data_IF_757256752014
#
_entry.id   IF_757256752014
#
_cell.length_a   1.000
_cell.length_b   1.000
_cell.length_c   1.000
_cell.angle_alpha   90.00
_cell.angle_beta   90.00
_cell.angle_gamma   90.00
#
_symmetry.space_group_name_H-M   'P 1'
#
loop_
_entity.id
_entity.type
_entity.pdbx_description
1 polymer ?
#
# COMPACT_ATOMS: atom_id res chain seq x y z
N UNK A 1 -7.93 15.67 -65.89
CA UNK A 1 -6.86 16.32 -65.79
C UNK A 1 -6.92 17.47 -64.24
N UNK A 2 -5.68 16.91 -63.48
CA UNK A 2 -5.68 17.66 -61.93
C UNK A 2 -3.83 17.62 -61.75
N UNK A 3 -3.49 18.21 -61.58
CA UNK A 3 -2.06 18.13 -61.65
C UNK A 3 -1.40 18.21 -60.44
N UNK A 4 -0.59 17.32 -59.88
CA UNK A 4 0.11 17.32 -58.57
C UNK A 4 1.27 18.14 -58.35
N UNK A 5 1.21 18.99 -57.24
CA UNK A 5 2.80 19.40 -57.06
C UNK A 5 3.51 18.66 -57.01
N UNK A 6 5.22 18.97 -57.65
CA UNK A 6 6.63 18.34 -57.71
C UNK A 6 6.80 19.07 -55.90
N UNK A 7 7.76 18.74 -54.98
CA UNK A 7 8.36 19.13 -53.99
C UNK A 7 9.97 18.49 -54.53
N UNK A 8 10.58 19.89 -54.54
CA UNK A 8 11.81 19.65 -54.40
C UNK A 8 12.74 19.68 -53.44
N UNK A 9 12.87 18.22 -52.93
CA UNK A 9 14.61 17.76 -52.40
C UNK A 9 15.99 18.30 -52.51
N UNK A 10 16.43 18.97 -51.95
CA UNK A 10 18.05 19.65 -51.80
C UNK A 10 18.84 18.64 -51.29
N UNK A 11 19.83 18.43 -52.09
CA UNK A 11 20.88 17.26 -51.62
C UNK A 11 22.17 17.76 -50.35
N UNK A 12 22.27 17.03 -49.64
CA UNK A 12 23.16 17.32 -48.75
C UNK A 12 24.52 16.58 -48.77
N UNK A 13 25.20 17.80 -48.66
CA UNK A 13 26.56 17.44 -48.97
C UNK A 13 27.04 16.76 -47.16
N UNK A 14 28.37 16.04 -47.39
CA UNK A 14 29.12 15.28 -46.80
C UNK A 14 29.98 16.03 -45.68
N UNK A 15 29.42 16.00 -44.79
CA UNK A 15 30.72 16.81 -43.67
C UNK A 15 31.88 16.05 -43.65
N UNK A 16 33.19 16.24 -44.01
CA UNK A 16 34.72 15.87 -43.95
C UNK A 16 34.93 15.68 -42.02
N UNK A 17 35.49 14.72 -41.77
CA UNK A 17 35.95 13.95 -40.43
C UNK A 17 37.13 13.41 -40.50
N UNK A 18 38.14 14.56 -40.90
CA UNK A 18 39.88 14.35 -40.43
C UNK A 18 40.24 15.52 -40.06
N UNK A 19 40.68 15.19 -39.04
CA UNK A 19 41.70 16.01 -37.85
C UNK A 19 41.79 15.45 -36.54
N UNK A 20 42.67 14.51 -36.72
CA UNK A 20 43.19 14.14 -34.92
C UNK A 20 43.64 14.99 -34.47
N UNK A 21 43.73 15.60 -33.12
CA UNK A 21 44.73 15.96 -32.45
C UNK A 21 44.28 15.44 -30.59
N UNK A 22 45.11 14.20 -30.43
CA UNK A 22 44.91 14.08 -28.72
C UNK A 22 44.80 15.13 -27.77
N UNK A 23 43.53 14.41 -26.54
CA UNK A 23 43.88 15.00 -25.68
C UNK A 23 43.60 13.79 -24.92
N UNK A 24 43.99 13.48 -23.85
CA UNK A 24 44.56 12.78 -22.99
C UNK A 24 43.19 12.86 -21.88
N UNK A 25 41.93 12.58 -21.74
CA UNK A 25 40.66 12.61 -20.70
C UNK A 25 40.74 11.16 -20.21
N UNK A 26 41.52 11.64 -18.80
CA UNK A 26 41.20 11.08 -17.39
C UNK A 26 40.19 11.11 -17.36
N UNK A 27 39.49 10.10 -17.52
CA UNK A 27 37.94 9.67 -16.83
C UNK A 27 38.17 9.50 -15.48
N UNK A 28 37.82 10.66 -14.63
CA UNK A 28 37.97 10.18 -13.49
C UNK A 28 36.20 9.98 -12.82
N UNK A 29 36.40 8.73 -12.47
CA UNK A 29 35.16 7.72 -12.32
C UNK A 29 34.84 8.91 -11.01
N UNK A 30 33.79 9.54 -11.27
CA UNK A 30 33.12 10.64 -10.03
C UNK A 30 32.47 9.50 -9.06
N UNK A 31 32.62 8.71 -8.28
CA UNK A 31 32.16 7.85 -7.17
C UNK A 31 30.69 9.05 -6.99
N UNK A 32 29.52 9.05 -7.34
CA UNK A 32 28.49 9.27 -7.08
C UNK A 32 28.19 9.28 -5.84
N UNK A 33 28.57 10.04 -4.43
CA UNK A 33 28.61 9.84 -2.83
C UNK A 33 27.15 10.30 -2.92
N UNK A 34 26.30 9.06 -2.48
CA UNK A 34 24.72 9.03 -2.12
C UNK A 34 24.60 10.67 -1.72
N UNK A 35 23.51 11.45 -2.38
CA UNK A 35 23.35 12.54 -1.87
C UNK A 35 22.87 12.73 -0.29
N UNK A 36 23.68 13.55 0.67
CA UNK A 36 23.29 13.28 1.55
C UNK A 36 21.97 13.94 2.15
N UNK A 37 21.33 14.27 1.13
CA UNK A 37 19.65 15.11 1.75
C UNK A 37 18.96 13.81 1.25
N UNK A 38 19.33 12.63 0.66
CA UNK A 38 18.65 11.53 0.97
C UNK A 38 17.75 11.16 1.93
N UNK A 39 19.34 11.18 3.22
CA UNK A 39 18.94 10.33 4.37
C UNK A 39 18.15 11.11 5.12
N UNK A 40 18.27 12.35 4.78
CA UNK A 40 16.78 13.76 5.89
C UNK A 40 15.80 13.63 5.31
N UNK A 41 15.17 12.96 4.49
CA UNK A 41 13.89 12.52 4.11
C UNK A 41 13.13 11.20 3.87
N UNK A 42 13.80 10.17 5.39
CA UNK A 42 13.16 8.66 5.44
C UNK A 42 13.46 8.51 6.59
N UNK A 43 12.21 8.51 7.39
CA UNK A 43 12.09 7.80 8.43
C UNK A 43 12.09 6.14 8.68
N UNK A 44 13.20 5.70 9.09
CA UNK A 44 13.05 4.31 9.05
C UNK A 44 13.38 3.90 10.55
N UNK A 45 13.35 5.23 11.92
CA UNK A 45 13.13 4.92 13.22
C UNK A 45 11.87 6.15 13.75
N UNK A 46 11.41 6.06 14.53
CA UNK A 46 10.70 6.93 15.02
C UNK A 46 10.43 6.87 16.65
N UNK A 47 11.46 6.05 17.30
CA UNK A 47 11.93 5.93 18.60
C UNK A 47 12.23 7.71 18.97
N UNK A 48 10.42 7.85 19.86
CA UNK A 48 10.37 9.18 21.30
C UNK A 48 10.23 9.13 22.01
N UNK A 49 11.73 9.13 23.30
CA UNK A 49 11.58 8.97 24.64
C UNK A 49 10.85 9.53 25.36
N UNK A 50 10.35 10.78 25.35
CA UNK A 50 9.28 11.24 26.06
C UNK A 50 8.35 11.08 25.86
N UNK A 51 7.37 10.20 24.78
CA UNK A 51 6.31 9.68 25.30
C UNK A 51 5.90 7.79 25.52
N UNK A 52 5.19 7.73 26.25
CA UNK A 52 5.20 6.61 26.97
C UNK A 52 4.56 5.00 25.78
N UNK A 53 4.67 3.88 26.63
CA UNK A 53 3.72 2.96 26.30
C UNK A 53 4.55 2.66 24.76
N UNK A 54 5.23 2.28 24.37
CA UNK A 54 6.02 2.40 22.64
C UNK A 54 6.02 0.97 22.62
N UNK A 55 5.30 0.65 21.49
CA UNK A 55 5.30 -0.59 20.27
C UNK A 55 5.55 -0.59 19.31
N UNK A 56 6.55 -1.41 18.68
CA UNK A 56 7.56 -1.07 17.52
C UNK A 56 6.95 -2.11 16.74
N UNK A 57 5.98 -2.21 15.52
CA UNK A 57 5.48 -2.90 14.48
C UNK A 57 6.59 -2.85 13.18
N UNK A 58 6.11 -4.01 12.07
CA UNK A 58 7.22 -4.30 10.92
C UNK A 58 7.27 -2.56 10.11
N UNK A 59 6.14 -1.38 10.46
CA UNK A 59 6.05 -0.56 9.66
C UNK A 59 5.35 0.93 10.34
N UNK A 60 5.15 0.39 11.44
CA UNK A 60 4.86 1.90 12.13
C UNK A 60 5.22 1.73 13.55
N UNK A 61 5.00 3.22 13.85
CA UNK A 61 6.22 3.18 15.50
C UNK A 61 4.41 3.65 16.10
N UNK A 62 4.39 3.04 16.94
CA UNK A 62 2.71 3.23 18.20
C UNK A 62 3.47 3.87 19.88
N UNK A 63 2.42 4.35 20.30
CA UNK A 63 2.55 4.56 21.70
C UNK A 63 1.54 5.22 22.52
N UNK A 64 1.33 4.39 23.28
CA UNK A 64 0.01 4.63 24.16
C UNK A 64 -0.07 5.88 25.21
N UNK A 65 -1.38 6.27 25.15
CA UNK A 65 -0.92 7.93 26.06
C UNK A 65 -2.12 7.53 27.14
N UNK A 66 -1.79 7.65 28.01
CA UNK A 66 -2.33 7.56 29.65
C UNK A 66 -4.44 8.28 29.77
N UNK A 67 -4.45 9.13 28.24
CA UNK A 67 -5.76 9.05 28.05
C UNK A 67 -6.86 8.20 27.72
N UNK A 68 -6.02 7.12 27.21
CA UNK A 68 -6.80 6.03 26.54
C UNK A 68 -6.75 6.31 25.02
N UNK A 69 -5.97 7.61 24.24
CA UNK A 69 -5.64 7.81 22.87
C UNK A 69 -4.59 6.67 22.54
N UNK A 70 -4.23 6.41 21.50
CA UNK A 70 -3.00 5.94 20.86
C UNK A 70 -1.87 6.55 19.65
N UNK A 71 -0.50 7.00 19.65
CA UNK A 71 -0.11 7.88 18.54
C UNK A 71 0.18 6.85 17.96
N UNK A 72 -0.07 6.82 16.32
CA UNK A 72 0.50 5.65 15.41
C UNK A 72 1.68 6.84 14.23
N UNK A 73 2.78 6.34 14.26
CA UNK A 73 3.84 7.06 13.33
C UNK A 73 3.90 6.09 11.97
N UNK A 74 3.37 6.20 11.27
CA UNK A 74 3.48 6.08 9.65
C UNK A 74 5.44 6.07 9.27
N UNK A 75 6.13 4.99 9.40
CA UNK A 75 7.29 4.76 8.86
C UNK A 75 7.97 5.11 7.52
N UNK A 76 8.82 5.05 7.04
CA UNK A 76 9.06 4.78 5.82
C UNK A 76 9.11 3.17 5.19
N UNK A 77 9.88 2.30 6.62
CA UNK A 77 10.19 0.68 6.02
C UNK A 77 9.30 0.04 5.11
N UNK A 78 9.35 -0.22 4.04
CA UNK A 78 8.91 -1.38 3.25
C UNK A 78 9.01 -2.89 3.48
N UNK A 79 8.16 -3.25 3.83
CA UNK A 79 8.25 -4.72 4.75
C UNK A 79 7.12 -5.62 3.59
N UNK A 80 8.52 -6.53 3.45
CA UNK A 80 7.31 -7.91 2.51
C UNK A 80 8.39 -9.10 2.90
N UNK A 81 7.42 -10.31 2.70
CA UNK A 81 7.63 -11.68 3.16
C UNK A 81 8.38 -11.91 4.31
N UNK A 82 7.43 -10.77 4.85
CA UNK A 82 8.12 -10.71 6.88
C UNK A 82 8.95 -9.58 7.54
N UNK A 83 9.69 -9.64 6.58
CA UNK A 83 10.91 -8.67 6.84
C UNK A 83 10.65 -7.23 6.51
N UNK A 84 11.93 -6.66 7.16
CA UNK A 84 11.76 -5.07 6.27
C UNK A 84 13.17 -5.61 5.04
N UNK A 85 12.24 -4.84 4.01
CA UNK A 85 13.40 -4.69 2.72
C UNK A 85 14.41 -3.50 2.69
N UNK A 86 13.23 -2.20 2.88
CA UNK A 86 14.05 -0.98 2.77
C UNK A 86 13.47 0.10 3.70
N UNK A 87 13.74 1.10 3.51
CA UNK A 87 12.63 2.42 3.63
C UNK A 87 12.72 3.26 2.61
N UNK A 88 11.27 3.71 2.33
CA UNK A 88 11.30 3.96 0.64
C UNK A 88 10.88 5.57 1.16
N UNK A 89 10.97 6.63 0.28
CA UNK A 89 11.12 8.16 0.69
C UNK A 89 9.91 8.61 0.64
N UNK A 90 9.46 9.42 1.95
CA UNK A 90 7.56 9.95 1.77
C UNK A 90 6.52 8.98 1.96
N UNK A 91 7.09 7.49 2.14
CA UNK A 91 5.97 6.33 2.25
C UNK A 91 5.28 6.87 3.35
N UNK A 92 5.58 6.96 4.47
CA UNK A 92 4.57 7.09 5.65
C UNK A 92 3.89 8.02 5.16
N UNK A 93 4.36 9.38 4.90
CA UNK A 93 3.50 10.80 4.55
C UNK A 93 2.02 10.19 3.60
N UNK A 94 2.59 9.42 2.69
CA UNK A 94 1.60 8.67 1.83
C UNK A 94 0.53 8.07 2.38
N UNK A 95 0.87 7.53 3.10
CA UNK A 95 0.37 6.15 3.43
C UNK A 95 -0.80 7.13 4.45
N UNK A 96 -0.35 7.88 5.41
CA UNK A 96 -0.98 8.18 6.68
C UNK A 96 -2.22 9.47 5.58
N UNK A 97 -1.56 9.85 4.61
CA UNK A 97 -2.22 11.29 4.33
C UNK A 97 -3.40 10.42 3.09
N UNK A 98 -3.37 9.37 2.20
CA UNK A 98 -3.96 8.80 1.57
C UNK A 98 -5.10 8.00 2.77
N UNK A 99 -4.88 7.48 3.84
CA UNK A 99 -5.79 7.04 5.12
C UNK A 99 -7.09 8.35 5.26
N UNK A 100 -6.17 9.42 5.80
CA UNK A 100 -6.94 10.21 6.37
C UNK A 100 -8.17 10.87 5.44
N UNK A 101 -7.81 10.78 3.51
CA UNK A 101 -8.21 11.21 2.85
C UNK A 101 -9.75 10.05 3.03
N UNK A 102 -9.44 8.59 3.46
CA UNK A 102 -10.26 7.58 3.26
C UNK A 102 -11.14 7.94 4.67
N UNK A 103 -10.70 8.06 5.54
CA UNK A 103 -11.54 8.28 6.63
C UNK A 103 -12.57 9.74 6.44
N UNK A 104 -12.01 10.35 6.04
CA UNK A 104 -12.99 11.45 5.72
C UNK A 104 -14.07 11.13 4.38
N UNK A 105 -13.97 10.34 3.14
CA UNK A 105 -15.31 10.31 2.26
C UNK A 105 -15.72 8.60 3.19
N UNK A 106 -15.61 8.33 4.15
CA UNK A 106 -16.61 7.09 4.56
C UNK A 106 -17.21 7.27 5.54
N UNK A 107 -16.80 8.35 6.24
CA UNK A 107 -17.26 8.60 8.29
C UNK A 107 -18.95 8.46 7.87
N UNK A 108 -19.55 8.53 7.05
CA UNK A 108 -20.72 8.54 7.10
C UNK A 108 -21.00 6.55 7.03
N UNK A 109 -20.37 6.21 7.13
CA UNK A 109 -20.43 4.36 7.08
C UNK A 109 -20.32 3.49 8.25
N UNK A 110 -19.33 4.03 8.69
CA UNK A 110 -19.08 3.82 9.94
C UNK A 110 -18.34 4.63 10.86
N UNK A 111 -18.28 4.18 12.33
CA UNK A 111 -17.06 5.10 13.32
C UNK A 111 -15.91 4.90 12.82
N UNK A 112 -14.68 5.12 12.90
CA UNK A 112 -13.38 4.94 12.66
C UNK A 112 -12.78 5.52 14.11
N UNK A 113 -11.54 5.49 14.48
CA UNK A 113 -10.70 5.37 15.57
C UNK A 113 -9.78 6.77 15.72
N UNK A 114 -9.94 7.42 14.33
CA UNK A 114 -9.23 8.58 14.52
C UNK A 114 -9.75 10.01 15.54
N UNK A 115 -8.71 10.52 16.01
CA UNK A 115 -9.05 12.02 16.95
C UNK A 115 -8.70 13.20 15.93
N UNK A 116 -6.84 12.97 15.43
CA UNK A 116 -6.41 13.88 15.02
C UNK A 116 -5.49 13.80 14.14
N UNK A 117 -5.11 14.51 13.40
CA UNK A 117 -3.50 14.17 12.49
C UNK A 117 -2.17 15.59 12.70
N UNK A 118 -1.54 15.11 14.23
CA UNK A 118 -0.64 16.58 14.11
C UNK A 118 0.36 16.68 13.32
N UNK A 119 0.44 15.25 12.75
CA UNK A 119 1.66 15.76 11.79
C UNK A 119 1.50 14.55 10.09
N UNK A 120 1.82 14.99 9.18
CA UNK A 120 1.81 14.61 7.90
C UNK A 120 2.09 12.72 7.73
N UNK A 121 3.00 12.07 8.93
CA UNK A 121 2.99 11.09 9.15
C UNK A 121 2.56 10.11 10.60
N UNK A 122 1.49 11.33 11.33
CA UNK A 122 1.07 10.47 12.31
C UNK A 122 -0.61 11.15 12.50
N UNK A 123 -0.96 9.85 12.75
CA UNK A 123 -2.54 9.76 13.43
C UNK A 123 -2.24 9.26 14.84
N UNK A 124 -3.00 10.34 15.51
CA UNK A 124 -4.22 10.06 17.05
C UNK A 124 -5.52 9.09 16.69
N UNK A 125 -5.24 8.31 17.21
CA UNK A 125 -6.73 7.32 17.07
C UNK A 125 -7.28 6.92 18.56
N UNK A 126 -8.50 6.92 18.79
CA UNK A 126 -8.92 6.12 20.18
C UNK A 126 -7.79 4.61 20.17
N UNK A 127 -7.70 3.99 21.64
CA UNK A 127 -7.12 3.03 21.66
C UNK A 127 -8.33 1.89 21.39
N UNK A 128 -7.95 0.99 20.64
CA UNK A 128 -9.49 -0.19 20.36
C UNK A 128 -8.83 -1.06 20.73
N UNK A 129 -9.96 -2.48 21.42
CA UNK A 129 -9.98 -3.97 21.28
C UNK A 129 -9.59 -4.55 20.05
N UNK A 130 -8.95 -4.65 19.66
CA UNK A 130 -8.30 -4.91 17.90
C UNK A 130 -9.05 -6.35 17.75
N UNK A 131 -9.65 -6.62 17.28
CA UNK A 131 -10.61 -7.86 16.81
C UNK A 131 -9.73 -8.94 15.90
N UNK A 132 -9.87 -10.40 16.50
CA UNK A 132 -8.43 -11.26 16.61
C UNK A 132 -8.66 -12.00 14.60
N UNK A 133 -9.23 -10.97 13.63
CA UNK A 133 -10.01 -11.23 12.28
C UNK A 133 -9.57 -10.00 11.65
N UNK A 134 -9.08 -10.23 10.18
CA UNK A 134 -8.81 -9.02 9.28
C UNK A 134 -9.80 -9.69 8.23
N UNK A 135 -10.51 -8.82 8.06
CA UNK A 135 -11.39 -8.67 6.69
C UNK A 135 -10.89 -8.07 5.48
N UNK A 136 -10.70 -9.11 4.51
CA UNK A 136 -10.27 -8.99 3.27
C UNK A 136 -11.33 -8.62 2.43
N UNK A 137 -11.44 -7.66 1.81
CA UNK A 137 -12.83 -7.85 1.05
C UNK A 137 -12.14 -7.94 -1.04
N UNK A 138 -12.83 -8.90 -1.17
CA UNK A 138 -12.11 -8.84 -3.04
C UNK A 138 -13.71 -8.99 -4.03
N UNK A 139 -13.54 -8.16 -5.27
CA UNK A 139 -14.17 -7.58 -6.37
C UNK A 139 -13.65 -8.44 -7.15
N UNK A 140 -12.10 -9.27 -6.99
CA UNK A 140 -12.02 -9.48 -8.52
C UNK A 140 -11.20 -11.10 -8.15
N UNK A 141 -11.14 -11.92 -9.19
CA UNK A 141 -10.18 -13.27 -9.20
C UNK A 141 -8.55 -12.58 -8.68
N UNK A 142 -8.02 -12.39 -8.11
CA UNK A 142 -6.62 -12.04 -8.33
C UNK A 142 -6.04 -12.19 -7.47
N UNK A 143 -4.63 -11.84 -7.73
CA UNK A 143 -3.07 -11.78 -6.24
C UNK A 143 -2.40 -12.89 -6.64
N UNK A 144 -0.88 -12.78 -5.93
CA UNK A 144 0.33 -13.04 -6.63
C UNK A 144 1.27 -14.35 -5.60
N UNK A 145 0.23 -14.44 -4.45
CA UNK A 145 0.96 -14.83 -3.26
C UNK A 145 0.56 -16.22 -3.49
N UNK A 146 1.23 -17.32 -3.31
CA UNK A 146 1.19 -18.44 -3.42
C UNK A 146 -0.42 -19.21 -1.90
N UNK A 147 -0.73 -17.84 -1.11
CA UNK A 147 -1.80 -18.47 -0.53
C UNK A 147 -2.87 -17.50 -0.79
N UNK A 148 -2.66 -17.18 -2.30
CA UNK A 148 -3.91 -15.96 -2.72
C UNK A 148 -5.35 -16.96 -3.36
N UNK A 149 -6.07 -16.19 -3.19
CA UNK A 149 -7.75 -16.66 -3.94
C UNK A 149 -7.69 -17.29 -5.45
N UNK A 150 -6.25 -16.68 -6.15
CA UNK A 150 -6.60 -16.58 -7.56
C UNK A 150 -4.95 -18.15 -7.60
N UNK A 151 -4.14 -18.47 -6.87
CA UNK A 151 -3.67 -19.44 -6.70
C UNK A 151 -4.32 -20.38 -6.30
N UNK A 152 -5.10 -20.62 -5.39
CA UNK A 152 -5.83 -21.32 -5.64
C UNK A 152 -6.60 -22.23 -5.90
N UNK A 153 -7.67 -20.99 -6.40
CA UNK A 153 -8.32 -20.99 -8.21
C UNK A 153 -7.41 -22.06 -8.78
N UNK A 154 -6.23 -21.22 -9.29
CA UNK A 154 -5.53 -22.67 -10.39
C UNK A 154 -5.72 -23.45 -9.88
N UNK A 155 -5.07 -23.79 -8.77
CA UNK A 155 -4.49 -25.74 -7.92
C UNK A 155 -6.10 -25.91 -7.79
N UNK A 156 -7.12 -25.92 -8.46
CA UNK A 156 -8.56 -26.48 -8.56
C UNK A 156 -9.90 -26.24 -7.49
N UNK A 157 -9.36 -25.42 -6.27
CA UNK A 157 -10.00 -24.73 -5.57
C UNK A 157 -11.33 -24.46 -5.73
N UNK A 158 -12.35 -24.50 -5.56
CA UNK A 158 -13.90 -23.86 -5.58
C UNK A 158 -14.57 -23.50 -4.52
N UNK A 159 -14.35 -23.91 -3.53
CA UNK A 159 -15.32 -24.24 -1.94
C UNK A 159 -13.84 -23.53 -1.21
N UNK A 160 -13.75 -21.85 -0.77
CA UNK A 160 -12.85 -21.38 -0.29
C UNK A 160 -13.48 -20.50 0.41
N UNK A 161 -13.40 -20.21 1.89
CA UNK A 161 -13.35 -19.28 3.37
C UNK A 161 -15.43 -19.70 3.00
N UNK A 162 -15.98 -20.79 2.99
CA UNK A 162 -17.12 -21.20 2.53
C UNK A 162 -17.99 -20.19 1.60
N UNK A 163 -17.56 -20.39 0.91
CA UNK A 163 -17.92 -20.18 -0.35
C UNK A 163 -17.45 -20.35 -1.86
N UNK A 164 -18.32 -20.56 -2.58
CA UNK A 164 -18.43 -21.79 -3.85
C UNK A 164 -17.69 -20.72 -5.47
N UNK A 165 -17.17 -20.67 -5.49
CA UNK A 165 -16.23 -19.69 -7.08
C UNK A 165 -16.99 -20.59 -7.83
N UNK A 166 -18.05 -20.08 -9.09
CA UNK A 166 -18.11 -20.85 -10.12
C UNK A 166 -16.38 -21.40 -11.00
N UNK A 167 -17.11 -22.42 -11.41
CA UNK A 167 -16.13 -22.75 -13.10
C UNK A 167 -15.83 -21.78 -13.69
N UNK A 168 -14.33 -22.07 -14.79
CA UNK A 168 -14.27 -21.27 -15.61
C UNK A 168 -14.14 -19.91 -15.73
N UNK A 169 -14.04 -19.56 -14.43
CA UNK A 169 -13.04 -18.22 -14.46
C UNK A 169 -11.91 -17.72 -14.76
N UNK A 170 -11.75 -16.72 -15.33
CA UNK A 170 -10.21 -16.38 -15.74
C UNK A 170 -9.67 -15.44 -14.49
N UNK A 171 -7.76 -15.41 -15.16
CA UNK A 171 -7.39 -14.68 -14.21
C UNK A 171 -7.99 -13.40 -14.17
N UNK A 172 -8.07 -12.87 -13.08
CA UNK A 172 -8.08 -10.93 -13.08
C UNK A 172 -10.08 -10.80 -13.42
N UNK A 173 -10.44 -11.96 -13.26
CA UNK A 173 -11.85 -11.57 -13.73
C UNK A 173 -12.82 -11.11 -12.48
N UNK A 174 -13.61 -10.08 -13.14
CA UNK A 174 -14.85 -9.55 -11.71
C UNK A 174 -14.98 -10.70 -11.26
N UNK A 175 -15.29 -11.11 -9.74
CA UNK A 175 -16.11 -11.54 -9.36
C UNK A 175 -17.73 -11.27 -9.74
N UNK A 176 -18.81 -12.32 -9.58
CA UNK A 176 -20.22 -12.27 -9.62
C UNK A 176 -20.59 -10.82 -8.68
N UNK A 177 -20.24 -10.88 -7.59
CA UNK A 177 -20.40 -10.24 -6.38
C UNK A 177 -19.34 -9.73 -5.47
N UNK A 178 -18.83 -8.67 -5.03
CA UNK A 178 -17.40 -8.57 -3.94
C UNK A 178 -18.55 -10.02 -2.68
N UNK A 179 -16.25 -10.46 -2.25
CA UNK A 179 -16.76 -11.39 -1.43
C UNK A 179 -15.66 -11.16 -0.16
N UNK A 180 -16.40 -11.57 0.76
CA UNK A 180 -15.32 -11.62 2.36
C UNK A 180 -14.47 -13.00 2.30
N UNK A 181 -13.18 -12.07 2.19
CA UNK A 181 -12.37 -13.57 2.71
C UNK A 181 -11.22 -12.81 4.13
N UNK A 182 -12.03 -13.64 5.27
CA UNK A 182 -10.96 -13.34 6.33
C UNK A 182 -10.19 -14.21 6.57
N UNK A 183 -8.81 -13.87 6.97
CA UNK A 183 -8.09 -14.21 7.56
C UNK A 183 -7.76 -14.07 9.51
N UNK A 184 -7.32 -15.01 10.14
CA UNK A 184 -7.18 -15.03 11.81
C UNK A 184 -5.89 -13.52 11.40
N UNK A 185 -6.00 -12.93 12.44
CA UNK A 185 -4.97 -12.10 12.85
C UNK A 185 -3.70 -12.95 13.72
N UNK A 186 -2.53 -13.12 13.59
CA UNK A 186 -1.43 -13.44 14.16
C UNK A 186 -0.95 -12.76 15.06
N UNK A 187 -1.09 -12.68 16.47
CA UNK A 187 -0.62 -11.84 17.28
C UNK A 187 0.83 -12.41 18.10
N UNK A 188 1.04 -13.50 17.42
CA UNK A 188 2.38 -14.39 18.53
C UNK A 188 3.03 -14.42 17.05
N UNK A 189 3.49 -13.74 16.04
CA UNK A 189 4.19 -13.94 15.39
C UNK A 189 4.35 -15.20 14.13
N UNK A 190 3.28 -15.49 14.40
CA UNK A 190 2.44 -16.83 13.11
C UNK A 190 2.11 -15.94 11.80
N UNK A 191 1.22 -16.95 11.11
CA UNK A 191 0.95 -16.35 9.42
C UNK A 191 -0.70 -16.55 9.95
N UNK A 192 -1.06 -15.29 9.47
CA UNK A 192 -2.51 -15.04 8.92
C UNK A 192 -3.23 -16.24 8.34
N UNK A 193 -3.50 -16.75 9.11
CA UNK A 193 -4.44 -18.16 8.50
C UNK A 193 -5.90 -18.06 7.96
N UNK A 194 -6.23 -18.44 6.68
CA UNK A 194 -7.54 -18.04 5.65
C UNK A 194 -8.81 -18.84 7.00
N UNK A 195 -9.83 -17.73 7.50
CA UNK A 195 -10.92 -18.54 7.77
C UNK A 195 -12.41 -18.37 7.35
N UNK A 196 -13.30 -19.36 7.42
CA UNK A 196 -14.54 -19.32 6.97
C UNK A 196 -15.21 -18.64 7.87
N UNK A 197 -16.83 -17.96 7.78
CA UNK A 197 -17.57 -17.46 8.59
C UNK A 197 -17.97 -18.17 9.72
N UNK A 198 -18.03 -19.57 9.57
CA UNK A 198 -18.65 -20.65 10.22
C UNK A 198 -17.54 -20.62 11.13
N UNK A 199 -16.06 -20.68 10.76
CA UNK A 199 -14.91 -20.97 11.53
C UNK A 199 -15.07 -19.77 12.68
N UNK A 200 -14.98 -18.40 12.08
CA UNK A 200 -14.85 -17.31 13.19
C UNK A 200 -15.98 -17.49 14.06
N UNK A 201 -17.48 -17.61 13.74
CA UNK A 201 -18.26 -18.07 14.90
C UNK A 201 -18.43 -19.66 15.74
N UNK A 202 -17.86 -20.52 15.00
CA UNK A 202 -17.08 -22.09 16.20
C UNK A 202 -15.88 -21.32 16.98
N UNK A 203 -15.14 -20.86 16.35
CA UNK A 203 -13.77 -20.76 17.13
C UNK A 203 -13.97 -19.33 18.40
N UNK A 204 -15.44 -18.85 18.10
CA UNK A 204 -15.70 -17.33 19.02
C UNK A 204 -14.66 -16.47 19.03
N UNK A 205 -13.91 -16.14 17.67
CA UNK A 205 -13.01 -14.67 17.62
C UNK A 205 -14.07 -13.93 17.79
N UNK A 206 -15.12 -14.00 16.98
CA UNK A 206 -16.28 -13.04 16.56
C UNK A 206 -17.74 -13.15 17.23
N UNK A 207 -18.55 -12.53 17.94
CA UNK A 207 -19.73 -12.95 18.31
C UNK A 207 -20.25 -13.23 16.87
N UNK A 208 -21.91 -13.31 16.62
CA UNK A 208 -22.80 -13.79 15.11
C UNK A 208 -23.14 -11.98 14.96
N UNK A 209 -23.20 -11.47 16.16
CA UNK A 209 -23.81 -9.79 15.71
C UNK A 209 -22.76 -9.24 14.98
N UNK A 210 -21.01 -8.98 16.13
CA UNK A 210 -19.91 -8.40 15.50
C UNK A 210 -19.32 -8.76 14.23
N UNK A 211 -19.58 -10.46 13.47
CA UNK A 211 -19.50 -10.58 12.69
C UNK A 211 -20.49 -10.32 11.29
N UNK A 212 -21.55 -10.14 11.70
CA UNK A 212 -22.46 -9.61 10.89
C UNK A 212 -22.42 -7.82 10.32
N UNK A 213 -21.76 -6.75 12.24
CA UNK A 213 -21.50 -5.63 11.86
C UNK A 213 -20.24 -5.38 11.10
N UNK A 214 -19.09 -5.51 10.92
CA UNK A 214 -18.16 -5.96 10.35
C UNK A 214 -18.62 -6.12 8.83
N UNK A 215 -18.91 -7.57 8.83
CA UNK A 215 -19.25 -7.62 7.50
C UNK A 215 -20.23 -6.78 6.61
N UNK A 216 -21.25 -6.00 6.84
CA UNK A 216 -21.76 -4.89 6.47
C UNK A 216 -20.31 -3.53 6.40
N UNK A 217 -19.94 -3.54 7.15
CA UNK A 217 -19.07 -2.04 7.25
C UNK A 217 -18.36 -2.49 5.96
N UNK A 218 -17.78 -3.82 6.09
CA UNK A 218 -16.36 -3.98 4.62
C UNK A 218 -16.97 -3.92 3.72
N UNK A 219 -18.12 -4.48 3.26
CA UNK A 219 -18.49 -4.21 1.93
C UNK A 219 -19.11 -2.75 1.55
N UNK A 220 -19.90 -1.99 2.38
CA UNK A 220 -20.06 -0.67 2.25
C UNK A 220 -18.56 0.43 2.16
N UNK A 221 -18.00 0.04 2.24
CA UNK A 221 -16.59 0.48 3.13
C UNK A 221 -15.96 0.35 1.71
N UNK A 222 -15.97 -0.88 0.87
CA UNK A 222 -15.51 -1.41 -0.79
C UNK A 222 -16.40 -0.92 -1.84
N UNK A 223 -17.55 -0.78 -1.17
CA UNK A 223 -18.43 -0.47 -2.50
C UNK A 223 -18.29 1.45 -2.76
N UNK A 224 -17.81 1.84 -1.52
CA UNK A 224 -17.73 3.15 -1.45
C UNK A 224 -16.39 3.57 -1.67
N UNK A 225 -15.19 2.68 -1.88
CA UNK A 225 -13.94 2.88 -2.65
C UNK A 225 -14.22 2.44 -3.99
N UNK A 226 -14.71 1.62 -4.30
CA UNK A 226 -14.65 1.09 -5.74
C UNK A 226 -15.72 2.38 -6.71
N UNK A 227 -16.45 3.16 -5.97
CA UNK A 227 -17.17 4.12 -6.52
C UNK A 227 -16.26 5.49 -6.64
N UNK A 228 -15.73 5.69 -5.94
CA UNK A 228 -14.61 6.49 -5.82
C UNK A 228 -13.10 6.68 -6.68
N UNK A 229 -12.63 5.00 -6.65
CA UNK A 229 -12.05 4.97 -7.47
C UNK A 229 -11.94 5.13 -9.18
N UNK A 230 -13.42 4.37 -9.36
CA UNK A 230 -14.05 4.69 -10.70
C UNK A 230 -13.74 5.78 -11.09
N UNK A 231 -14.28 7.16 -10.57
CA UNK A 231 -14.46 8.21 -10.89
C UNK A 231 -12.73 8.97 -10.78
N UNK A 232 -11.75 8.33 -10.41
CA UNK A 232 -10.49 8.38 -11.02
C UNK A 232 -9.87 7.67 -12.03
N UNK A 233 -10.34 6.93 -12.59
CA UNK A 233 -9.69 5.70 -13.98
C UNK A 233 -9.29 4.45 -13.05
N UNK A 234 -9.59 4.18 -11.58
CA UNK A 234 -9.26 3.54 -11.32
C UNK A 234 -9.88 2.12 -10.76
N UNK A 235 -9.70 1.16 -10.64
CA UNK A 235 -10.09 -0.29 -10.14
C UNK A 235 -9.70 -0.61 -9.11
N UNK A 236 -10.58 -0.58 -7.61
CA UNK A 236 -10.44 -1.34 -6.37
C UNK A 236 -10.73 -2.60 -6.35
N UNK A 237 -9.09 -3.35 -6.57
CA UNK A 237 -9.49 -4.88 -6.59
C UNK A 237 -9.75 -5.50 -5.00
N UNK A 238 -9.41 -5.20 -4.37
CA UNK A 238 -9.48 -5.82 -3.05
C UNK A 238 -8.64 -4.97 -1.68
N UNK A 239 -9.35 -5.26 -1.08
CA UNK A 239 -8.47 -4.40 0.30
C UNK A 239 -8.90 -4.98 1.61
N UNK A 240 -7.78 -4.90 2.30
CA UNK A 240 -8.03 -5.51 4.19
C UNK A 240 -8.69 -4.31 4.85
N UNK A 241 -9.51 -4.79 5.78
CA UNK A 241 -9.69 -3.87 6.88
C UNK A 241 -9.60 -4.55 8.38
N UNK A 242 -9.23 -3.75 9.09
CA UNK A 242 -9.16 -3.85 10.43
C UNK A 242 -10.29 -3.28 11.28
N UNK A 243 -10.84 -4.23 12.33
CA UNK A 243 -11.97 -3.21 13.25
C UNK A 243 -11.21 -3.56 14.65
N UNK A 244 -11.94 -3.22 15.47
CA UNK A 244 -11.94 -3.46 17.31
C UNK A 244 -13.01 -2.75 18.00
N UNK A 245 -13.02 -3.24 18.79
CA UNK A 245 -14.06 -2.47 19.69
C UNK A 245 -13.73 -1.04 20.89
N UNK A 246 -14.57 -0.48 21.08
CA UNK A 246 -14.00 0.93 22.05
C UNK A 246 -14.73 0.41 23.24
N UNK A 247 -14.57 1.19 24.33
CA UNK A 247 -14.83 1.36 25.91
C UNK A 247 -16.23 0.97 25.92
N UNK A 248 -17.05 1.30 24.82
CA UNK A 248 -18.25 0.95 24.75
C UNK A 248 -18.94 -0.10 24.05
N UNK A 249 -17.86 -0.61 23.88
CA UNK A 249 -18.42 -2.02 23.04
C UNK A 249 -18.65 -1.68 21.47
N UNK A 250 -18.40 -0.54 20.95
CA UNK A 250 -18.87 -0.35 19.70
C UNK A 250 -17.88 -1.11 18.59
N UNK A 251 -18.42 -1.28 17.39
CA UNK A 251 -17.32 -1.69 16.61
C UNK A 251 -17.07 -0.21 15.44
N UNK A 252 -15.60 -0.24 15.72
CA UNK A 252 -14.83 0.51 15.48
C UNK A 252 -13.95 0.39 13.99
N UNK A 253 -13.82 0.78 12.91
CA UNK A 253 -12.66 0.67 12.11
C UNK A 253 -11.38 1.77 12.38
N UNK A 254 -10.59 0.53 12.37
CA UNK A 254 -8.78 0.57 12.57
C UNK A 254 -7.98 0.96 11.41
N UNK A 255 -6.68 0.96 12.12
CA UNK A 255 -5.37 0.86 11.06
C UNK A 255 -5.42 1.78 9.84
N UNK A 256 -5.78 1.31 8.47
CA UNK A 256 -5.95 2.28 7.71
C UNK A 256 -6.79 1.53 6.55
N UNK A 257 -7.16 2.35 5.58
CA UNK A 257 -8.60 2.17 4.85
C UNK A 257 -8.11 2.40 3.29
N UNK A 258 -7.82 1.85 2.37
CA UNK A 258 -7.98 1.85 1.11
C UNK A 258 -6.63 2.50 0.58
N UNK A 259 -5.33 2.27 1.29
CA UNK A 259 -4.08 2.42 0.82
C UNK A 259 -3.10 1.80 0.23
N UNK A 260 -2.64 2.30 -0.81
CA UNK A 260 -1.41 1.51 -1.20
C UNK A 260 -1.09 -0.13 -0.53
N UNK A 261 -0.56 0.30 0.52
CA UNK A 261 -0.23 -1.38 1.20
C UNK A 261 -1.51 -1.99 1.30
N UNK A 262 -2.44 -1.52 1.94
CA UNK A 262 -4.11 -2.63 2.20
C UNK A 262 -4.19 -2.46 1.32
N UNK A 263 -4.42 -2.21 0.00
CA UNK A 263 -5.71 -2.33 -1.37
C UNK A 263 -4.76 -2.37 -2.50
N UNK A 264 -5.10 -3.14 -3.10
CA UNK A 264 -4.91 -3.19 -4.80
C UNK A 264 -5.68 -2.57 -5.68
N UNK A 265 -4.95 -1.42 -6.64
CA UNK A 265 -5.59 -0.95 -7.56
C UNK A 265 -4.95 -1.41 -9.03
N UNK A 266 -6.04 -1.28 -10.33
CA UNK A 266 -5.72 -1.53 -11.34
C UNK A 266 -5.87 -0.27 -12.10
N UNK A 267 -5.22 0.16 -12.82
CA UNK A 267 -5.38 0.74 -14.05
C UNK A 267 -6.59 0.67 -15.25
N UNK A 268 -8.08 1.63 -15.00
CA UNK A 268 -9.13 0.83 -15.56
C UNK A 268 -9.05 0.80 -17.06
N UNK A 269 -8.04 1.86 -17.30
CA UNK A 269 -7.85 1.94 -18.95
C UNK A 269 -7.08 0.71 -19.46
N UNK A 270 -6.40 -0.14 -18.80
CA UNK A 270 -5.46 -1.09 -19.40
C UNK A 270 -6.04 -2.32 -19.00
N UNK A 271 -7.22 -2.33 -17.81
CA UNK A 271 -7.58 -3.46 -17.42
C UNK A 271 -8.37 -4.11 -18.47
N UNK A 272 -9.37 -3.74 -19.50
CA UNK A 272 -9.91 -4.52 -20.79
C UNK A 272 -9.20 -5.21 -21.57
N UNK A 273 -7.64 -4.50 -21.57
CA UNK A 273 -6.55 -5.12 -23.23
C UNK A 273 -6.06 -6.22 -22.45
N UNK A 274 -5.76 -5.79 -21.27
CA UNK A 274 -4.81 -6.83 -20.03
C UNK A 274 -5.33 -8.09 -20.01
N UNK A 275 -7.41 -7.97 -19.43
CA UNK A 275 -7.91 -9.09 -19.30
C UNK A 275 -8.36 -10.32 -20.71
N UNK A 276 -8.50 -9.55 -21.82
CA UNK A 276 -8.22 -10.21 -23.11
C UNK A 276 -7.25 -10.37 -23.55
N UNK A 277 -6.02 -10.65 -22.60
CA UNK A 277 -4.60 -10.93 -23.74
C UNK A 277 -4.38 -12.07 -22.48
N UNK A 278 -5.03 -12.00 -21.20
CA UNK A 278 -4.67 -13.03 -20.40
C UNK A 278 -3.64 -11.99 -19.33
N UNK A 279 -2.91 -11.21 -20.01
CA UNK A 279 -1.63 -10.07 -19.14
C UNK A 279 -2.19 -9.66 -18.05
N UNK A 280 -1.29 -9.16 -17.24
CA UNK A 280 -1.65 -8.84 -15.67
C UNK A 280 -1.99 -7.25 -15.82
N UNK A 281 -2.92 -6.64 -15.43
CA UNK A 281 -3.52 -4.99 -15.27
C UNK A 281 -2.40 -4.31 -14.72
N UNK A 282 -1.98 -2.97 -15.29
CA UNK A 282 -1.31 -2.35 -14.56
C UNK A 282 -1.51 -1.74 -13.13
N UNK A 283 -1.02 -1.56 -12.37
CA UNK A 283 -1.10 -1.70 -11.03
C UNK A 283 -0.48 -0.61 -9.91
N UNK A 284 -0.42 0.23 -9.41
CA UNK A 284 0.03 0.86 -8.12
C UNK A 284 0.61 -0.10 -7.22
N UNK A 285 1.03 -1.27 -7.11
CA UNK A 285 2.12 -1.95 -6.60
C UNK A 285 3.24 -1.79 -5.77
N UNK A 286 3.81 -2.38 -4.80
CA UNK A 286 5.24 -2.67 -4.51
C UNK A 286 5.41 -3.96 -5.78
N UNK A 287 4.62 -4.90 -5.79
CA UNK A 287 5.32 -6.10 -6.68
C UNK A 287 6.46 -6.15 -7.35
N UNK A 288 6.79 -5.39 -7.96
CA UNK A 288 8.00 -4.85 -8.92
C UNK A 288 9.09 -4.71 -7.82
N UNK A 289 9.37 -4.23 -6.33
CA UNK A 289 10.02 -4.86 -5.85
C UNK A 289 10.20 -6.33 -5.20
N UNK A 290 8.93 -6.93 -4.84
CA UNK A 290 8.57 -8.08 -4.35
C UNK A 290 9.83 -9.03 -5.63
N UNK A 291 9.20 -8.73 -7.15
CA UNK A 291 9.44 -9.74 -8.48
C UNK A 291 10.85 -9.50 -8.45
N UNK A 292 11.58 -8.20 -8.25
CA UNK A 292 13.37 -8.00 -8.33
C UNK A 292 14.05 -9.17 -7.45
N UNK A 293 13.69 -8.96 -5.91
CA UNK A 293 13.96 -10.22 -4.82
C UNK A 293 13.94 -11.31 -5.23
N UNK A 294 12.37 -11.97 -5.50
CA UNK A 294 12.19 -13.23 -6.15
C UNK A 294 12.61 -14.07 -7.30
N UNK A 295 13.24 -13.22 -8.43
CA UNK A 295 14.06 -13.11 -9.39
C UNK A 295 15.26 -13.79 -8.77
N UNK A 296 16.06 -12.87 -7.63
CA UNK A 296 17.83 -13.13 -7.53
C UNK A 296 17.78 -14.22 -6.01
N UNK A 297 16.92 -14.54 -5.31
CA UNK A 297 17.14 -15.15 -4.54
C UNK A 297 15.66 -16.08 -4.03
N UNK A 298 15.19 -16.94 -3.13
CA UNK A 298 13.69 -17.39 -2.33
C UNK A 298 14.39 -16.28 -0.86
N UNK A 299 13.20 -15.59 -0.77
CA UNK A 299 13.14 -14.56 0.21
C UNK A 299 12.60 -15.49 1.62
N UNK A 300 12.62 -16.71 1.55
CA UNK A 300 12.33 -17.34 2.63
C UNK A 300 13.06 -18.09 3.42
N UNK A 301 14.66 -18.03 2.50
CA UNK A 301 16.11 -19.46 2.67
C UNK A 301 16.78 -18.45 2.70
N UNK A 302 16.95 -17.93 1.83
CA UNK A 302 18.26 -16.90 1.38
C UNK A 302 18.37 -15.44 1.90
N UNK A 303 19.38 -14.62 2.31
CA UNK A 303 20.04 -13.49 2.38
C UNK A 303 19.25 -12.51 1.06
N UNK A 304 18.14 -11.59 1.49
CA UNK A 304 17.55 -10.46 0.67
C UNK A 304 18.76 -9.72 0.19
N UNK A 305 19.07 -9.44 -1.09
CA UNK A 305 19.85 -8.61 -1.34
C UNK A 305 19.63 -7.05 -1.43
N UNK A 306 20.50 -5.67 -0.78
CA UNK A 306 19.99 -4.76 -0.98
C UNK A 306 19.19 -4.44 -1.78
N UNK A 307 18.37 -3.59 -1.68
CA UNK A 307 17.23 -2.68 -2.57
C UNK A 307 18.29 -1.74 -3.45
N UNK A 308 18.44 -1.85 -4.50
CA UNK A 308 19.24 -0.98 -5.22
C UNK A 308 18.49 0.63 -5.00
N UNK A 309 19.48 1.86 -5.17
CA UNK A 309 18.86 3.25 -5.07
C UNK A 309 17.64 3.52 -5.92
N UNK A 310 17.61 3.34 -7.44
CA UNK A 310 17.02 3.85 -8.52
C UNK A 310 15.48 2.97 -8.08
N UNK A 311 15.59 1.69 -7.50
CA UNK A 311 14.50 0.97 -7.58
C UNK A 311 13.67 1.67 -6.25
N UNK A 312 14.35 1.87 -5.19
CA UNK A 312 14.21 2.95 -4.05
C UNK A 312 13.61 4.11 -4.90
N UNK A 313 14.26 4.97 -5.19
CA UNK A 313 13.53 6.18 -5.83
C UNK A 313 12.44 5.82 -6.61
N UNK A 314 12.47 4.61 -7.59
CA UNK A 314 10.91 4.88 -8.14
C UNK A 314 9.78 4.10 -7.55
N UNK A 315 10.07 3.43 -6.44
CA UNK A 315 9.08 3.03 -5.63
C UNK A 315 8.44 4.42 -4.89
N UNK A 316 9.16 5.10 -4.47
CA UNK A 316 8.77 6.81 -3.80
C UNK A 316 7.66 7.36 -4.96
N UNK A 317 8.27 7.24 -5.80
CA UNK A 317 7.48 7.81 -7.27
C UNK A 317 6.31 7.41 -7.42
N UNK A 318 5.52 6.10 -7.49
CA UNK A 318 5.12 5.16 -7.55
C UNK A 318 4.16 5.39 -6.40
N UNK A 319 4.60 5.57 -5.02
CA UNK A 319 3.78 5.99 -3.92
C UNK A 319 2.84 7.17 -3.94
N UNK A 320 3.65 8.40 -4.23
CA UNK A 320 3.14 9.39 -4.37
C UNK A 320 2.17 9.73 -5.90
N UNK A 321 2.41 9.07 -6.82
CA UNK A 321 1.47 9.00 -7.92
C UNK A 321 0.21 8.29 -7.84
N UNK A 322 0.33 6.99 -6.61
CA UNK A 322 -0.90 6.26 -6.16
C UNK A 322 -1.73 7.82 -5.59
N UNK A 323 -1.04 7.93 -4.51
CA UNK A 323 -1.62 9.03 -3.75
C UNK A 323 -2.74 10.36 -4.57
N UNK A 324 -2.00 10.58 -5.41
CA UNK A 324 -2.35 11.81 -6.35
C UNK A 324 -3.24 11.39 -7.42
N UNK A 325 -3.16 10.16 -7.72
CA UNK A 325 -4.87 9.79 -8.34
C UNK A 325 -5.58 9.50 -7.76
N UNK A 326 -4.96 8.30 -5.98
CA UNK A 326 -6.46 7.94 -5.65
C UNK A 326 -7.52 8.87 -4.86
N UNK A 327 -6.23 10.25 -4.22
CA UNK A 327 -7.14 11.12 -3.89
C UNK A 327 -7.82 12.48 -4.83
N UNK A 328 -6.63 12.52 -6.26
CA UNK A 328 -7.26 13.89 -7.04
C UNK A 328 -6.25 15.32 -6.10
N UNK A 329 -5.26 14.77 -5.17
CA UNK A 329 -4.84 15.83 -4.63
C UNK A 329 -3.41 15.81 -5.18
N UNK A 330 -2.44 17.35 -5.17
CA UNK A 330 -1.15 16.93 -5.10
C UNK A 330 -0.44 16.85 -3.79
N UNK A 331 0.33 15.53 -4.22
CA UNK A 331 1.45 15.41 -2.89
C UNK A 331 2.11 16.31 -2.92
N UNK A 332 2.27 17.09 -1.77
CA UNK A 332 3.32 18.09 -0.98
C UNK A 332 4.00 17.44 0.17
N UNK A 333 5.72 17.54 0.01
CA UNK A 333 6.63 16.72 0.81
C UNK A 333 6.71 17.65 1.58
N UNK A 334 6.75 17.06 3.11
CA UNK A 334 6.72 18.35 4.09
C UNK A 334 8.29 18.13 4.56
N UNK A 335 9.02 19.19 4.40
CA UNK A 335 10.33 18.84 4.59
C UNK A 335 10.75 20.09 5.35
N UNK A 336 9.57 20.12 6.20
CA UNK A 336 9.96 21.15 7.20
C UNK A 336 10.78 20.52 8.34
N UNK A 337 11.99 21.17 9.63
CA UNK A 337 12.52 20.26 9.94
C UNK A 337 13.93 19.98 9.62
N UNK A 338 14.80 19.40 10.53
CA UNK A 338 16.15 19.27 9.92
C UNK A 338 16.25 17.79 9.25
N UNK A 339 15.46 17.23 9.90
CA UNK A 339 14.60 15.23 9.54
C UNK A 339 13.25 15.46 9.63
N UNK A 340 12.85 14.06 9.08
CA UNK A 340 11.66 13.93 9.15
C UNK A 340 10.89 13.42 11.14
N UNK A 341 11.84 13.24 11.29
CA UNK A 341 11.88 12.92 12.93
C UNK A 341 11.84 14.23 13.62
N UNK A 342 12.60 15.67 13.38
CA UNK A 342 12.79 15.95 14.32
C UNK A 342 11.16 16.80 14.09
N UNK A 343 10.88 16.72 12.55
CA UNK A 343 9.31 17.56 12.90
C UNK A 343 8.16 17.07 13.14
N UNK A 344 8.37 15.64 13.26
CA UNK A 344 7.40 14.31 14.12
C UNK A 344 7.52 14.90 15.99
N UNK A 345 8.81 15.10 15.83
CA UNK A 345 8.79 15.47 17.80
C UNK A 345 8.56 16.83 17.66
N UNK A 346 8.56 17.96 16.79
CA UNK A 346 8.26 19.15 17.41
C UNK A 346 6.54 19.13 17.10
N UNK A 347 5.61 18.09 16.50
CA UNK A 347 4.57 18.14 16.20
C UNK A 347 3.92 17.12 17.30
N UNK A 348 4.50 17.06 18.16
CA UNK A 348 4.05 16.10 19.09
C UNK A 348 4.68 16.44 20.28
N UNK A 349 5.35 17.46 20.52
CA UNK A 349 5.60 18.03 21.78
C UNK A 349 4.37 18.52 23.03
N UNK A 350 2.87 18.57 22.38
CA UNK A 350 1.78 18.98 23.36
C UNK A 350 1.80 17.04 24.09
N UNK A 351 2.26 16.41 23.45
CA UNK A 351 1.73 15.02 24.14
C UNK A 351 3.33 14.19 24.89
N UNK A 352 3.97 15.72 25.08
CA UNK A 352 5.37 14.50 26.38
C UNK A 352 4.95 14.63 27.45
N UNK A 353 5.17 13.79 28.28
CA UNK A 353 4.56 13.47 29.63
C UNK A 353 6.26 13.98 30.70
#
# INVERSE_FOLDING_TARGET
MGTKPIVHVHPVLPLDLTRSQGLSDTVSTVSERPDPMSDLRILSDAFIPELPGRYNGKVRENYDLPDGNRIIIATDRLSAFDVILTAIPFKGQVLTQTARYWFEQTADICPNHVVSYPDPNVVIGTRLDILPVEIVVRGYLAGTTSTSILTKYRNGERDMYGIRLPDGMKDNEKLPQPIITPTSKAFDGGHDEPLSADEILSQKLLTAEQWQTVSRYALALFARGQARAAERGLILVDTKYEFGTDKDGRIVLADEIHTPDSSRYWIAESYAQSFASGARPKSFDKDFVRAWVTERCDPYKDPIPEIPADLVEQTSKVYIEAFETITGQRFVADLSGATVLDRIRANLQPYFS
#
